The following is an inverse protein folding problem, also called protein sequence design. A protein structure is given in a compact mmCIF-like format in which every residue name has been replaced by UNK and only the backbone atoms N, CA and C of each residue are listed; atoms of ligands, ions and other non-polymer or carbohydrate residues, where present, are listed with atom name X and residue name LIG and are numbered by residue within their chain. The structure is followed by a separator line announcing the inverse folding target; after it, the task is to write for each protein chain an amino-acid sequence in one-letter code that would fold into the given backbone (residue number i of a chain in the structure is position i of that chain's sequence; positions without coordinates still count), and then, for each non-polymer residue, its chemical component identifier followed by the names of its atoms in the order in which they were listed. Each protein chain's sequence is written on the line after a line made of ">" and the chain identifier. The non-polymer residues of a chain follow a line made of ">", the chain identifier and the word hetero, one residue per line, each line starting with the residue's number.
data_IF_257960047434
#
_entry.id   IF_257960047434
#
_cell.length_a   1.000
_cell.length_b   1.000
_cell.length_c   1.000
_cell.angle_alpha   90.00
_cell.angle_beta   90.00
_cell.angle_gamma   90.00
#
_symmetry.space_group_name_H-M   'P 1'
#
loop_
_entity.id
_entity.type
_entity.pdbx_description
1 polymer ?
#
# COMPACT_ATOMS: atom_id res chain seq x y z
N UNK A 1 -10.09 9.75 -0.19
CA UNK A 1 -9.84 11.28 0.58
C UNK A 1 -10.21 10.90 2.11
N UNK A 2 -11.18 10.50 1.69
CA UNK A 2 -11.58 10.17 3.33
C UNK A 2 -10.63 9.24 4.18
N UNK A 3 -10.09 8.44 3.76
CA UNK A 3 -8.78 8.25 4.54
C UNK A 3 -7.56 8.91 4.75
N UNK A 4 -7.61 9.97 4.31
CA UNK A 4 -6.57 11.20 4.28
C UNK A 4 -7.12 11.65 5.99
N UNK A 5 -8.48 11.98 6.29
CA UNK A 5 -8.24 12.45 7.08
C UNK A 5 -8.11 11.19 8.55
N UNK A 6 -8.17 10.08 8.33
CA UNK A 6 -8.38 9.04 9.28
C UNK A 6 -6.41 9.35 9.82
N UNK A 7 -5.59 9.26 8.73
CA UNK A 7 -4.42 9.57 8.74
C UNK A 7 -3.90 10.34 9.73
N UNK A 8 -4.64 11.81 9.27
CA UNK A 8 -4.16 12.58 9.91
C UNK A 8 -4.44 12.45 11.44
N UNK A 9 -5.48 12.58 11.41
CA UNK A 9 -5.74 11.94 13.01
C UNK A 9 -5.15 11.27 14.03
N UNK A 10 -5.05 10.06 13.01
CA UNK A 10 -4.12 9.14 14.11
C UNK A 10 -2.50 9.52 14.36
N UNK A 11 -1.98 10.36 13.61
CA UNK A 11 -0.83 10.68 13.49
C UNK A 11 -0.24 11.79 14.46
N UNK A 12 -2.49 12.77 14.69
CA UNK A 12 -2.20 13.76 15.34
C UNK A 12 -2.33 12.59 16.79
N UNK A 13 -3.00 11.93 17.23
CA UNK A 13 -3.15 11.40 18.52
C UNK A 13 -1.75 10.50 19.00
N UNK A 14 -1.11 10.03 17.62
CA UNK A 14 0.26 9.06 18.50
C UNK A 14 1.22 9.65 16.73
N UNK A 15 2.06 10.07 18.08
CA UNK A 15 3.01 11.06 16.66
C UNK A 15 4.19 10.07 16.37
N UNK A 16 4.49 9.28 17.23
CA UNK A 16 5.70 8.22 16.89
C UNK A 16 5.13 6.63 16.58
N UNK A 17 3.89 6.14 16.06
CA UNK A 17 3.44 5.15 15.81
C UNK A 17 3.14 5.59 14.05
N UNK A 18 3.85 3.88 13.64
CA UNK A 18 4.23 3.96 12.19
C UNK A 18 2.74 3.64 11.73
N UNK A 19 2.27 4.30 10.78
CA UNK A 19 1.04 4.61 9.48
C UNK A 19 1.18 3.98 8.26
N UNK A 20 0.51 2.68 8.25
CA UNK A 20 0.59 2.09 6.61
C UNK A 20 -0.68 2.13 6.44
N UNK A 21 -0.52 2.57 5.03
CA UNK A 21 -2.11 2.94 4.28
C UNK A 21 -2.06 2.35 3.12
N UNK A 22 -3.25 1.69 2.65
CA UNK A 22 -3.36 0.82 1.28
C UNK A 22 -4.17 2.41 0.48
N UNK A 23 -3.79 2.40 -0.71
CA UNK A 23 -4.55 3.25 -1.53
C UNK A 23 -4.84 2.43 -2.71
N UNK A 24 -6.44 2.16 -3.07
CA UNK A 24 -6.88 1.60 -4.40
C UNK A 24 -6.68 2.36 -5.33
N UNK A 25 -6.80 3.99 -5.65
CA UNK A 25 -6.89 4.76 -6.96
C UNK A 25 -5.06 5.29 -6.28
N UNK A 26 -4.58 5.32 -7.86
CA UNK A 26 -3.41 5.64 -7.40
C UNK A 26 -2.89 7.28 -7.64
N UNK A 27 -4.37 8.27 -7.56
CA UNK A 27 -4.73 9.59 -7.46
C UNK A 27 -4.59 9.84 -5.79
N UNK A 28 -5.19 8.84 -5.05
CA UNK A 28 -4.68 9.44 -3.58
C UNK A 28 -3.48 8.77 -2.98
N UNK A 29 -2.67 8.08 -3.63
CA UNK A 29 -1.57 7.68 -3.02
C UNK A 29 -0.47 9.06 -2.40
N UNK A 30 -0.54 9.93 -3.36
CA UNK A 30 -0.04 10.96 -2.57
C UNK A 30 -0.81 12.17 -1.70
N UNK A 31 -1.75 11.64 -1.62
CA UNK A 31 -3.14 12.88 -0.68
C UNK A 31 -2.62 11.90 0.79
N UNK A 32 -2.24 10.32 0.43
CA UNK A 32 -2.04 9.81 1.73
C UNK A 32 -0.67 9.95 2.52
N UNK A 33 0.37 10.26 1.45
CA UNK A 33 1.50 10.75 1.82
C UNK A 33 1.70 11.72 1.87
N UNK A 34 0.66 12.87 1.78
CA UNK A 34 0.76 13.87 2.25
C UNK A 34 0.15 14.18 3.81
N UNK A 35 -0.75 12.89 3.99
CA UNK A 35 -1.67 12.92 5.65
C UNK A 35 -0.50 12.50 6.45
N UNK A 36 0.79 12.17 6.28
CA UNK A 36 1.59 11.71 6.88
C UNK A 36 1.88 10.07 7.17
N UNK A 37 0.94 9.56 6.32
CA UNK A 37 1.48 7.79 6.35
C UNK A 37 2.91 7.44 5.96
N UNK A 38 3.37 6.84 6.99
CA UNK A 38 4.65 6.28 6.74
C UNK A 38 4.87 5.85 5.75
N UNK A 39 4.15 4.53 4.84
CA UNK A 39 3.99 4.36 3.71
C UNK A 39 3.16 3.88 2.83
N UNK A 40 2.90 3.82 1.73
CA UNK A 40 1.33 3.43 0.84
C UNK A 40 1.37 2.46 -0.02
N UNK A 41 0.86 1.60 0.99
CA UNK A 41 0.72 0.45 -0.56
C UNK A 41 -0.85 0.51 -1.54
N UNK A 42 -0.44 0.31 -3.06
CA UNK A 42 -1.57 -0.01 -3.68
C UNK A 42 -1.40 -1.41 -4.06
N UNK A 43 -2.67 -2.02 -3.78
CA UNK A 43 -2.71 -3.75 -3.92
C UNK A 43 -3.18 -3.81 -5.27
N UNK A 44 -3.30 -2.99 -6.77
CA UNK A 44 -4.21 -2.66 -7.71
C UNK A 44 -2.86 -2.66 -8.45
N UNK A 45 -1.79 -1.41 -7.67
CA UNK A 45 -0.68 -1.11 -8.87
C UNK A 45 0.77 -2.88 -8.78
N UNK A 46 0.35 -3.35 -7.41
CA UNK A 46 1.50 -4.06 -6.78
C UNK A 46 0.80 -5.56 -7.58
N UNK A 47 -0.44 -5.52 -7.80
CA UNK A 47 -0.91 -6.70 -8.54
C UNK A 47 -0.75 -6.60 -10.14
N UNK A 48 -1.04 -5.82 -10.36
CA UNK A 48 -0.59 -5.58 -12.04
C UNK A 48 0.95 -5.51 -12.25
N UNK A 49 1.27 -5.23 -11.83
CA UNK A 49 3.08 -5.42 -11.47
C UNK A 49 3.48 -6.92 -11.48
N UNK A 50 2.91 -7.53 -10.96
CA UNK A 50 3.00 -9.30 -10.46
C UNK A 50 2.46 -10.23 -11.92
N UNK A 51 1.73 -9.46 -12.57
CA UNK A 51 0.92 -9.96 -13.32
C UNK A 51 1.80 -9.53 -15.14
N UNK A 52 2.53 -8.70 -14.82
CA UNK A 52 3.21 -8.14 -15.92
C UNK A 52 4.75 -9.12 -16.01
N UNK A 53 4.93 -9.11 -15.10
CA UNK A 53 6.33 -10.07 -14.81
C UNK A 53 5.97 -11.36 -15.13
N UNK A 54 4.75 -11.97 -14.62
CA UNK A 54 4.07 -13.08 -14.76
C UNK A 54 4.48 -13.59 -16.00
N UNK A 55 3.84 -12.74 -16.99
CA UNK A 55 3.55 -12.49 -18.78
C UNK A 55 5.19 -12.26 -19.52
N UNK A 56 6.01 -11.75 -18.60
CA UNK A 56 7.08 -11.72 -19.31
C UNK A 56 8.44 -12.59 -18.71
N UNK A 57 7.49 -14.34 -18.14
CA UNK A 57 8.23 -15.65 -17.64
C UNK A 57 9.06 -15.01 -16.21
N UNK A 58 8.73 -13.96 -15.82
CA UNK A 58 9.72 -14.13 -13.93
C UNK A 58 8.86 -15.44 -13.51
N UNK A 59 9.41 -16.03 -12.53
CA UNK A 59 8.74 -16.77 -11.21
C UNK A 59 8.98 -15.73 -10.36
N UNK A 60 7.50 -15.85 -9.70
CA UNK A 60 7.15 -14.98 -8.97
C UNK A 60 6.64 -15.62 -7.39
N UNK A 61 6.35 -17.00 -7.77
CA UNK A 61 5.78 -17.91 -6.59
C UNK A 61 6.36 -17.55 -5.47
N UNK A 62 7.41 -17.37 -4.82
CA UNK A 62 7.78 -17.45 -3.71
C UNK A 62 7.56 -16.05 -3.16
N UNK A 63 6.97 -15.23 -4.12
CA UNK A 63 6.93 -13.92 -3.45
C UNK A 63 5.73 -13.79 -3.28
N UNK A 64 4.40 -14.25 -3.94
CA UNK A 64 3.28 -14.67 -3.98
C UNK A 64 3.00 -15.32 -2.56
N UNK A 65 3.28 -17.08 -2.35
CA UNK A 65 3.53 -17.36 -1.29
C UNK A 65 3.81 -16.81 0.21
N UNK A 66 4.77 -16.13 -0.14
CA UNK A 66 5.14 -15.17 1.07
C UNK A 66 4.01 -14.01 1.48
N UNK A 67 2.66 -13.80 0.54
CA UNK A 67 1.90 -12.58 0.72
C UNK A 67 1.13 -13.06 1.11
N UNK A 68 0.28 -14.14 0.88
CA UNK A 68 -0.15 -15.12 1.20
C UNK A 68 -0.45 -16.12 2.44
N UNK A 69 1.03 -16.04 2.84
CA UNK A 69 1.17 -16.98 4.58
C UNK A 69 1.26 -15.79 5.05
N UNK A 70 0.50 -14.90 4.81
CA UNK A 70 0.69 -13.65 6.18
C UNK A 70 -1.14 -13.48 6.78
N UNK A 71 -2.24 -14.30 6.19
CA UNK A 71 -3.08 -14.41 6.86
C UNK A 71 -3.42 -15.25 7.92
#
# INVERSE_FOLDING_TARGET
>A
AEDALTVLTARELAPNTRIVAAATDRENVKKLERASADAVISPSMLGGHLLVRSALGSDESGLIDRILESE
#
